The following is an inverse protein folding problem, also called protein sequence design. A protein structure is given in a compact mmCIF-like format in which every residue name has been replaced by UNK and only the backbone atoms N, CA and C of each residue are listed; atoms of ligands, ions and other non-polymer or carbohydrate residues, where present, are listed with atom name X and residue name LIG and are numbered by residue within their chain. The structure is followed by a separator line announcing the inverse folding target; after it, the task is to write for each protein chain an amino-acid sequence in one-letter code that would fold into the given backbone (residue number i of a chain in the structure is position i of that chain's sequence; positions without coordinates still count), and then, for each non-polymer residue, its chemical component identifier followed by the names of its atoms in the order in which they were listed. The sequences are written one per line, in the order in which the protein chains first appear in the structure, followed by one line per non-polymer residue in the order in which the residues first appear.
data_IF_755454774421
#
_entry.id   IF_755454774421
#
_cell.length_a   1.000
_cell.length_b   1.000
_cell.length_c   1.000
_cell.angle_alpha   90.00
_cell.angle_beta   90.00
_cell.angle_gamma   90.00
#
_symmetry.space_group_name_H-M   'P 1'
#
loop_
_entity.id
_entity.type
_entity.pdbx_description
1 polymer ?
#
# COMPACT_ATOMS: atom_id res chain seq x y z
N UNK A 1 2.83 7.06 8.26
CA UNK A 1 2.30 7.49 6.99
C UNK A 1 1.03 8.44 7.31
N UNK A 2 0.77 8.70 6.16
CA UNK A 2 -0.26 10.04 5.45
C UNK A 2 -1.92 9.14 5.22
N UNK A 3 -2.62 9.76 6.44
CA UNK A 3 -3.87 9.63 6.42
C UNK A 3 -4.38 9.87 5.42
N UNK A 4 -5.61 9.44 4.69
CA UNK A 4 -6.29 10.28 3.63
C UNK A 4 -7.06 10.99 3.61
N UNK A 5 -7.31 11.76 4.56
CA UNK A 5 -7.99 13.14 4.93
C UNK A 5 -6.80 13.86 4.68
N UNK A 6 -5.27 14.05 4.52
CA UNK A 6 -3.83 14.54 4.65
C UNK A 6 -3.87 14.63 2.85
N UNK A 7 -4.39 13.86 2.00
CA UNK A 7 -4.19 13.85 0.59
C UNK A 7 -5.85 14.25 -0.15
N UNK A 8 -6.72 13.60 0.27
CA UNK A 8 -8.09 13.87 -0.51
C UNK A 8 -9.22 14.60 0.69
N UNK A 9 -9.54 15.92 0.16
CA UNK A 9 -11.21 15.74 0.56
C UNK A 9 -12.17 15.07 1.02
N UNK A 10 -11.87 13.99 2.02
CA UNK A 10 -13.07 12.73 2.36
C UNK A 10 -14.42 13.59 1.89
N UNK A 11 -15.09 14.67 2.43
CA UNK A 11 -16.31 14.70 2.47
C UNK A 11 -17.16 14.98 0.93
N UNK A 12 -16.31 15.62 0.39
CA UNK A 12 -15.96 15.76 -1.43
C UNK A 12 -16.23 14.90 -2.21
N UNK A 13 -14.78 13.49 -2.16
CA UNK A 13 -14.87 12.17 -2.67
C UNK A 13 -15.88 11.26 -2.40
N UNK A 14 -16.30 11.24 -0.82
CA UNK A 14 -17.26 9.82 -1.15
C UNK A 14 -18.80 11.06 -1.75
N UNK A 15 -18.78 12.16 -2.06
CA UNK A 15 -20.28 12.58 -2.82
C UNK A 15 -19.99 11.90 -4.30
N UNK A 16 -18.71 11.39 -5.02
CA UNK A 16 -18.34 11.01 -6.65
C UNK A 16 -18.96 9.42 -6.31
N UNK A 17 -18.95 8.64 -7.41
CA UNK A 17 -19.15 7.14 -7.72
C UNK A 17 -18.27 6.89 -7.71
N UNK A 18 -17.87 5.37 -7.44
CA UNK A 18 -16.28 4.67 -7.47
C UNK A 18 -15.80 4.76 -8.10
N UNK A 19 -16.04 4.69 -9.86
CA UNK A 19 -15.28 4.90 -10.49
C UNK A 19 -14.96 5.90 -10.92
N UNK A 20 -15.53 7.59 -10.55
CA UNK A 20 -14.63 8.56 -10.54
C UNK A 20 -13.70 8.64 -9.24
N UNK A 21 -13.54 7.75 -8.30
CA UNK A 21 -13.29 7.94 -6.53
C UNK A 21 -11.93 7.23 -7.67
N UNK A 22 -11.85 6.26 -8.01
CA UNK A 22 -10.65 5.69 -8.83
C UNK A 22 -10.22 6.35 -9.69
N UNK A 23 -10.84 6.91 -10.39
CA UNK A 23 -10.17 7.74 -11.22
C UNK A 23 -9.40 9.16 -10.87
N UNK A 24 -9.81 9.54 -9.98
CA UNK A 24 -9.24 10.85 -9.69
C UNK A 24 -8.24 10.61 -8.52
N UNK A 25 -8.23 9.48 -7.78
CA UNK A 25 -6.91 9.05 -7.03
C UNK A 25 -5.89 8.48 -8.15
N UNK A 26 -6.20 7.64 -8.55
CA UNK A 26 -5.36 7.20 -10.07
C UNK A 26 -4.22 8.60 -10.54
N UNK A 27 -5.58 9.47 -11.20
CA UNK A 27 -4.68 10.93 -11.82
C UNK A 27 -3.82 11.66 -10.68
N UNK A 28 -4.26 11.69 -9.18
CA UNK A 28 -3.81 12.13 -8.20
C UNK A 28 -2.21 12.35 -8.13
N UNK A 29 -1.73 10.97 -8.17
CA UNK A 29 -0.75 10.05 -7.97
C UNK A 29 -0.06 9.68 -9.58
N UNK A 30 -0.98 10.04 -10.71
CA UNK A 30 -0.05 10.21 -11.82
C UNK A 30 0.95 11.39 -12.12
N UNK A 31 2.65 10.68 -12.70
CA UNK A 31 3.71 11.33 -12.80
C UNK A 31 4.49 12.22 -11.75
N UNK A 32 3.80 11.41 -10.71
CA UNK A 32 4.99 11.85 -9.48
C UNK A 32 5.99 10.60 -8.95
N UNK A 33 6.88 11.06 -8.84
CA UNK A 33 8.11 10.55 -8.39
C UNK A 33 7.97 9.65 -7.20
N UNK A 34 7.52 10.14 -6.24
CA UNK A 34 7.35 9.61 -4.97
C UNK A 34 6.19 8.41 -4.21
N UNK A 35 5.36 8.37 -5.00
CA UNK A 35 4.33 7.30 -4.64
C UNK A 35 3.35 7.49 -5.93
N UNK A 36 2.73 6.16 -5.98
CA UNK A 36 1.72 5.93 -6.82
C UNK A 36 0.30 5.54 -6.32
N UNK A 37 -0.54 5.85 -7.03
CA UNK A 37 -2.14 5.51 -6.86
C UNK A 37 -2.43 4.09 -7.17
N UNK A 38 -3.10 3.25 -6.25
CA UNK A 38 -4.32 1.98 -6.85
C UNK A 38 -5.15 1.98 -6.35
N UNK A 39 -6.31 1.40 -6.56
CA UNK A 39 -7.55 0.91 -6.13
C UNK A 39 -7.88 -0.52 -6.56
N UNK A 40 -8.26 -0.95 -5.05
CA UNK A 40 -8.64 -2.81 -4.73
C UNK A 40 -10.23 -2.49 -4.72
N UNK A 41 -10.70 -3.86 -4.72
CA UNK A 41 -12.33 -4.01 -4.04
C UNK A 41 -12.48 -4.33 -2.67
N UNK A 42 -13.03 -3.62 -1.34
CA UNK A 42 -12.87 -3.72 -0.11
C UNK A 42 -12.91 -5.54 -0.11
N UNK A 43 -13.28 -5.95 -0.91
CA UNK A 43 -13.29 -7.96 -0.46
C UNK A 43 -11.88 -8.54 -0.20
N UNK A 44 -11.24 -7.92 -1.49
CA UNK A 44 -10.01 -8.22 -2.21
C UNK A 44 -8.76 -7.51 -1.05
N UNK A 45 -9.05 -6.31 -0.27
CA UNK A 45 -8.31 -5.39 0.80
C UNK A 45 -8.66 -6.77 2.25
N UNK A 46 -9.72 -6.97 1.96
CA UNK A 46 -9.89 -7.79 3.45
C UNK A 46 -9.47 -9.31 3.31
N UNK A 47 -9.34 -9.98 2.52
CA UNK A 47 -8.25 -11.03 2.00
C UNK A 47 -6.91 -10.59 2.30
N UNK A 48 -6.57 -9.35 1.84
CA UNK A 48 -5.00 -9.34 1.75
C UNK A 48 -4.57 -8.85 3.58
N UNK A 49 -5.73 -8.12 4.34
CA UNK A 49 -5.18 -7.55 5.85
C UNK A 49 -5.64 -9.33 6.44
N UNK A 50 -6.53 -10.18 6.56
CA UNK A 50 -6.72 -11.69 7.22
C UNK A 50 -5.13 -12.26 7.01
N UNK A 51 -5.09 -12.35 5.65
CA UNK A 51 -3.43 -13.04 5.44
C UNK A 51 -2.18 -12.68 6.00
N UNK A 52 -2.19 -11.35 5.91
CA UNK A 52 -1.08 -10.40 6.51
C UNK A 52 -1.29 -10.52 7.99
N UNK A 53 -2.22 -10.55 8.70
CA UNK A 53 -2.57 -11.04 10.04
C UNK A 53 -2.03 -11.91 10.62
N UNK A 54 -2.78 -13.10 9.79
CA UNK A 54 -1.75 -14.52 9.99
C UNK A 54 -0.42 -14.71 9.64
N UNK A 55 0.01 -14.03 8.54
CA UNK A 55 1.35 -14.40 8.37
C UNK A 55 2.06 -13.05 8.20
N UNK A 56 2.39 -12.11 9.05
CA UNK A 56 3.19 -10.60 8.78
C UNK A 56 4.37 -10.48 8.37
N UNK A 57 5.19 -11.68 8.08
CA UNK A 57 6.32 -11.13 7.12
C UNK A 57 5.94 -12.35 6.34
N UNK A 58 7.06 -11.90 4.80
CA UNK A 58 7.14 -12.51 3.46
C UNK A 58 8.51 -11.99 2.94
N UNK A 59 9.13 -13.09 2.33
CA UNK A 59 10.51 -12.70 1.68
C UNK A 59 9.88 -12.65 -0.32
N UNK A 60 9.77 -11.72 -0.67
CA UNK A 60 9.95 -11.11 -2.11
C UNK A 60 11.00 -11.17 -2.86
N UNK A 61 11.29 -12.25 -3.85
CA UNK A 61 11.81 -12.17 -4.75
C UNK A 61 11.73 -11.30 -5.93
N UNK A 62 12.59 -9.86 -6.04
CA UNK A 62 12.51 -9.05 -7.38
C UNK A 62 13.32 -9.52 -8.18
N UNK A 63 13.08 -9.74 -9.34
CA UNK A 63 13.92 -10.36 -11.06
C UNK A 63 14.59 -9.35 -11.32
N UNK A 64 15.34 -9.29 -11.29
CA UNK A 64 16.14 -8.23 -12.76
C UNK A 64 17.62 -8.79 -13.56
N UNK A 65 17.74 -7.91 -14.33
CA UNK A 65 18.70 -8.44 -14.93
C UNK A 65 19.63 -9.20 -14.49
N UNK A 66 20.45 -10.11 -15.06
CA UNK A 66 21.41 -10.94 -14.01
C UNK A 66 20.94 -11.93 -13.02
N UNK A 67 19.52 -11.73 -12.15
CA UNK A 67 19.71 -12.47 -11.20
C UNK A 67 17.91 -11.81 -10.24
N UNK A 68 18.23 -11.76 -9.09
CA UNK A 68 17.28 -11.22 -8.09
C UNK A 68 17.95 -10.66 -6.52
N UNK A 69 16.92 -10.17 -6.30
CA UNK A 69 17.40 -9.61 -4.54
C UNK A 69 16.02 -10.03 -4.25
N UNK A 70 16.22 -9.79 -2.28
CA UNK A 70 14.95 -10.06 -1.44
C UNK A 70 14.64 -9.13 -0.70
N UNK A 71 13.14 -8.82 -0.97
CA UNK A 71 12.45 -7.59 -0.30
C UNK A 71 11.80 -8.61 0.99
N UNK A 72 12.50 -8.32 2.06
CA UNK A 72 11.69 -8.47 3.47
C UNK A 72 10.22 -7.35 3.12
N UNK A 73 9.17 -8.49 3.45
CA UNK A 73 7.84 -7.21 3.70
C UNK A 73 7.54 -8.18 5.31
N UNK A 74 6.75 -6.81 5.97
CA UNK A 74 6.24 -6.83 7.03
C UNK A 74 4.83 -5.71 7.11
N UNK A 75 3.82 -6.55 7.27
CA UNK A 75 2.86 -6.16 7.45
C UNK A 75 2.56 -5.59 9.40
N UNK A 76 2.15 -3.96 9.44
CA UNK A 76 2.32 -3.13 10.38
C UNK A 76 0.95 -2.64 10.55
N UNK A 77 0.17 -2.43 12.01
CA UNK A 77 -0.72 -1.86 12.30
C UNK A 77 -2.51 -1.61 11.28
N UNK A 78 -2.18 -3.56 10.50
CA UNK A 78 -3.44 -3.99 10.11
C UNK A 78 -3.43 -3.14 8.75
N UNK A 79 -2.71 -2.17 7.84
CA UNK A 79 -2.48 -1.67 7.18
C UNK A 79 -1.14 -1.09 6.01
N UNK A 80 -0.07 -1.10 7.21
CA UNK A 80 0.86 -0.92 5.64
C UNK A 80 1.87 -2.45 5.44
N UNK A 81 2.13 -2.29 4.25
CA UNK A 81 3.22 -3.44 4.34
C UNK A 81 4.73 -2.38 4.03
N UNK A 82 5.68 -2.86 4.48
CA UNK A 82 6.96 -2.29 4.58
C UNK A 82 7.71 -3.50 3.72
N UNK A 83 8.57 -3.59 2.72
CA UNK A 83 9.51 -3.62 1.95
C UNK A 83 10.52 -3.13 1.99
N UNK A 84 11.75 -4.26 2.97
CA UNK A 84 12.89 -3.77 2.96
C UNK A 84 14.04 -4.57 2.17
N UNK A 85 14.75 -4.31 1.81
CA UNK A 85 15.94 -5.03 1.17
C UNK A 85 16.66 -5.87 2.34
N UNK A 86 16.24 -7.18 1.99
CA UNK A 86 17.00 -8.34 3.10
C UNK A 86 18.74 -8.36 3.60
N UNK A 87 19.41 -7.74 3.13
CA UNK A 87 20.82 -7.73 2.99
C UNK A 87 20.94 -6.56 4.28
N UNK A 88 19.87 -5.27 4.10
CA UNK A 88 20.50 -4.16 4.96
C UNK A 88 19.78 -4.15 5.82
N UNK A 89 18.16 -4.76 5.89
CA UNK A 89 17.90 -5.71 7.26
C UNK A 89 18.63 -6.58 8.02
N UNK A 90 19.54 -7.79 8.04
CA UNK A 90 20.15 -8.50 8.11
C UNK A 90 21.44 -8.15 8.84
N UNK A 91 21.73 -6.67 8.22
CA UNK A 91 23.31 -5.80 8.45
C UNK A 91 22.81 -5.08 9.73
N UNK A 92 21.71 -4.05 9.82
CA UNK A 92 21.06 -3.55 11.00
C UNK A 92 19.83 -3.65 10.82
N UNK A 93 18.70 -3.67 11.53
CA UNK A 93 17.52 -3.87 11.73
C UNK A 93 17.29 -2.25 11.98
N UNK A 94 17.65 -2.05 12.86
CA UNK A 94 17.38 -0.47 13.45
C UNK A 94 17.71 0.73 12.23
N UNK A 95 18.43 0.56 11.31
CA UNK A 95 18.99 1.66 9.85
C UNK A 95 18.35 0.78 8.85
N UNK A 96 17.79 -0.28 8.83
CA UNK A 96 17.53 -0.45 7.79
C UNK A 96 16.17 0.36 6.78
N UNK A 97 15.89 0.97 5.99
CA UNK A 97 14.79 1.75 5.56
C UNK A 97 14.45 1.32 4.81
N UNK A 98 13.03 1.06 4.52
CA UNK A 98 11.83 -0.18 3.62
C UNK A 98 12.27 0.91 2.01
N UNK A 99 12.51 -0.01 1.24
CA UNK A 99 12.80 1.00 0.22
C UNK A 99 10.98 1.40 -0.57
N UNK A 100 10.05 0.37 -0.38
CA UNK A 100 8.15 0.51 -0.77
C UNK A 100 7.60 0.26 0.77
N UNK A 101 6.55 1.37 0.54
CA UNK A 101 5.61 1.65 1.88
C UNK A 101 4.54 1.18 1.07
N UNK A 102 3.72 0.36 1.06
CA UNK A 102 2.09 0.02 0.55
C UNK A 102 1.01 0.54 2.01
N UNK A 103 0.29 1.28 1.81
CA UNK A 103 -0.77 2.05 2.23
C UNK A 103 -2.18 1.44 2.08
N UNK A 104 -3.25 0.69 2.79
CA UNK A 104 -4.35 0.48 2.79
C UNK A 104 -5.05 1.42 3.23
N UNK A 105 -6.07 2.49 2.42
CA UNK A 105 -6.93 2.79 2.88
C UNK A 105 -8.25 2.71 2.72
N UNK A 106 -9.01 2.38 3.49
CA UNK A 106 -10.09 1.49 3.88
C UNK A 106 -11.25 2.41 4.13
N UNK A 107 -11.16 4.00 4.77
CA UNK A 107 -11.99 4.80 4.70
C UNK A 107 -13.56 4.84 3.86
N UNK A 108 -13.46 4.04 2.97
CA UNK A 108 -14.01 4.05 1.58
C UNK A 108 -14.74 2.81 1.68
N UNK A 109 -14.35 1.62 2.32
CA UNK A 109 -14.62 0.31 1.62
C UNK A 109 -16.03 0.15 1.86
N UNK A 110 -16.65 0.08 2.95
CA UNK A 110 -17.83 0.17 3.45
C UNK A 110 -19.02 0.71 2.74
N UNK A 111 -18.72 2.10 2.48
CA UNK A 111 -20.14 2.56 1.56
C UNK A 111 -19.38 2.68 0.38
N UNK A 112 -18.70 2.40 -0.47
CA UNK A 112 -18.13 2.06 -1.34
C UNK A 112 -17.37 1.00 -2.44
N UNK A 113 -17.31 -0.17 -1.78
CA UNK A 113 -16.73 -1.08 -1.96
C UNK A 113 -15.77 -0.58 -2.62
N UNK A 114 -14.76 0.30 -2.52
CA UNK A 114 -13.15 0.32 -2.64
C UNK A 114 -12.08 1.27 -1.44
N UNK A 115 -11.19 -0.16 -1.62
CA UNK A 115 -9.81 0.39 -1.18
C UNK A 115 -8.83 1.24 -2.07
N UNK A 116 -8.19 2.54 -0.98
CA UNK A 116 -7.05 3.23 -2.05
C UNK A 116 -5.76 2.84 -1.12
N UNK A 117 -5.05 2.35 -2.53
CA UNK A 117 -3.54 1.72 -2.57
C UNK A 117 -2.76 3.36 -2.54
N UNK A 118 -2.04 2.96 -1.77
CA UNK A 118 -0.22 4.57 -2.19
C UNK A 118 0.75 3.55 -1.44
#
# INVERSE_FOLDING_TARGET
ARQLTDIVKLPLLKKEPTSKIAEIWRSYHEGRQDAVGRDIPAKTAQVLVDRAGAAPTFLFPVFRDGGHFLLLSQFQNRRHFLFTFLEDYKKNPTFARPYVTLTLHDDLAKEKDIVLLR
#
